data_IF_714170071002
#
_entry.id   IF_714170071002
#
_cell.length_a   1.000
_cell.length_b   1.000
_cell.length_c   1.000
_cell.angle_alpha   90.00
_cell.angle_beta   90.00
_cell.angle_gamma   90.00
#
_symmetry.space_group_name_H-M   'P 1'
#
loop_
_entity.id
_entity.type
_entity.pdbx_description
1 polymer ?
#
# COMPACT_ATOMS: atom_id res chain seq x y z
N UNK A 1 -10.96 16.58 -2.56
CA UNK A 1 -10.67 16.05 -3.91
C UNK A 1 -9.33 15.98 -4.20
N UNK A 2 -8.10 15.35 -4.05
CA UNK A 2 -7.01 15.82 -4.40
C UNK A 2 -7.19 14.92 -5.81
N UNK A 3 -6.87 16.17 -6.88
CA UNK A 3 -6.76 16.21 -8.40
C UNK A 3 -5.13 15.49 -8.49
N UNK A 4 -5.29 13.91 -8.63
CA UNK A 4 -4.24 13.19 -8.91
C UNK A 4 -3.73 13.35 -10.34
N UNK A 5 -3.13 14.21 -10.67
CA UNK A 5 -1.95 14.27 -11.89
C UNK A 5 -1.50 13.68 -12.24
N UNK A 6 -1.57 12.40 -13.27
CA UNK A 6 -0.75 11.45 -13.78
C UNK A 6 0.87 12.06 -14.29
N UNK A 7 1.71 12.47 -13.96
CA UNK A 7 2.94 13.22 -14.48
C UNK A 7 3.73 12.76 -15.76
N UNK A 8 3.42 10.84 -15.82
CA UNK A 8 3.81 10.13 -17.13
C UNK A 8 2.74 8.93 -17.06
N UNK A 9 2.93 8.51 -18.43
CA UNK A 9 2.17 7.22 -18.48
C UNK A 9 2.75 5.97 -18.16
N UNK A 10 3.90 6.21 -16.80
CA UNK A 10 4.55 5.29 -16.39
C UNK A 10 3.88 4.90 -14.27
N UNK A 11 4.10 3.74 -14.12
CA UNK A 11 3.49 3.82 -12.91
C UNK A 11 4.47 2.68 -12.05
N UNK A 12 5.01 3.13 -10.89
CA UNK A 12 5.73 2.36 -10.12
C UNK A 12 4.93 1.76 -8.42
N UNK A 13 4.71 0.88 -8.53
CA UNK A 13 3.63 0.71 -7.46
C UNK A 13 4.40 -0.30 -6.27
N UNK A 14 4.08 0.41 -4.76
CA UNK A 14 4.87 -0.17 -3.58
C UNK A 14 4.00 -0.81 -2.94
N UNK A 15 4.09 -1.67 -2.47
CA UNK A 15 3.65 -2.44 -1.18
C UNK A 15 4.22 -2.07 -0.27
N UNK A 16 4.11 -1.56 1.14
CA UNK A 16 4.75 -1.75 2.63
C UNK A 16 5.36 -3.27 2.64
N UNK A 17 6.29 -3.58 3.01
CA UNK A 17 6.68 -4.60 3.86
C UNK A 17 6.54 -4.62 5.24
N UNK A 18 6.73 -5.70 6.40
CA UNK A 18 6.05 -5.54 7.43
C UNK A 18 5.73 -6.69 8.39
N UNK A 19 5.78 -7.86 7.52
CA UNK A 19 5.61 -8.80 8.41
C UNK A 19 3.65 -9.70 8.87
N UNK A 20 3.62 -10.47 8.67
CA UNK A 20 2.05 -10.83 9.36
C UNK A 20 2.00 -10.57 10.88
N UNK A 21 1.06 -10.85 11.34
CA UNK A 21 0.68 -11.78 12.68
C UNK A 21 0.04 -13.16 12.34
N UNK A 22 0.69 -13.62 13.31
CA UNK A 22 0.65 -15.58 13.42
C UNK A 22 -0.12 -15.90 14.24
N UNK A 23 -0.40 -15.33 15.29
CA UNK A 23 -1.31 -15.84 16.61
C UNK A 23 -2.07 -14.38 16.74
N UNK A 24 -3.32 -14.79 17.11
CA UNK A 24 -4.67 -13.61 17.41
C UNK A 24 -3.91 -13.06 18.49
N UNK A 25 -3.41 -13.49 19.83
CA UNK A 25 -2.79 -12.63 20.70
C UNK A 25 -1.38 -11.57 19.60
N UNK A 26 -0.77 -12.02 18.85
CA UNK A 26 0.01 -10.79 18.44
C UNK A 26 -0.83 -10.46 17.07
N UNK A 27 -1.91 -10.62 16.91
CA UNK A 27 -2.80 -9.55 15.88
C UNK A 27 -3.33 -8.53 16.69
N UNK A 28 -3.92 -8.94 17.60
CA UNK A 28 -4.42 -7.74 18.49
C UNK A 28 -3.21 -6.85 19.16
N UNK A 29 -2.64 -7.27 20.08
CA UNK A 29 -1.14 -6.62 20.22
C UNK A 29 -0.94 -5.59 18.83
N UNK A 30 -0.72 -6.01 17.54
CA UNK A 30 -0.66 -5.29 16.50
C UNK A 30 -1.67 -4.53 15.80
N UNK A 31 -2.89 -4.45 16.32
CA UNK A 31 -4.13 -3.84 15.71
C UNK A 31 -3.51 -2.20 16.54
N UNK A 32 -3.19 -2.16 17.78
CA UNK A 32 -3.09 -0.83 18.48
C UNK A 32 -1.52 0.00 17.68
N UNK A 33 -0.83 -0.69 16.49
CA UNK A 33 -0.26 -0.08 15.89
C UNK A 33 -0.32 0.18 14.68
N UNK A 34 0.78 1.43 14.39
CA UNK A 34 0.81 2.09 12.95
C UNK A 34 0.73 1.10 12.08
N UNK A 35 0.98 -0.12 11.94
CA UNK A 35 1.14 -1.58 11.22
C UNK A 35 -0.39 -2.76 10.99
N UNK A 36 -1.05 -2.45 12.39
CA UNK A 36 -2.18 -3.18 12.22
C UNK A 36 -3.51 -2.79 12.22
N UNK A 37 -3.76 -1.08 12.30
CA UNK A 37 -4.90 -0.40 12.30
C UNK A 37 -4.39 1.45 10.88
N UNK A 38 -5.28 1.65 10.56
CA UNK A 38 -5.45 3.05 9.86
C UNK A 38 -5.73 4.30 10.74
N UNK A 39 -6.03 4.09 11.64
CA UNK A 39 -6.30 5.31 13.08
C UNK A 39 -4.65 5.65 13.44
N UNK A 40 -3.83 4.72 13.66
CA UNK A 40 -2.47 4.98 14.08
C UNK A 40 -1.31 4.95 12.85
N UNK A 41 -2.02 5.27 11.90
CA UNK A 41 -1.57 5.17 10.62
C UNK A 41 -0.68 6.52 10.08
N UNK A 42 0.80 7.07 9.99
CA UNK A 42 1.03 8.00 9.64
C UNK A 42 -0.01 8.66 8.38
N UNK A 43 -0.29 9.79 8.85
CA UNK A 43 -0.76 10.53 7.50
C UNK A 43 0.07 10.78 6.24
N UNK A 44 1.27 11.05 6.27
CA UNK A 44 2.47 11.40 5.46
C UNK A 44 3.23 10.47 5.24
N UNK A 45 3.46 10.11 4.16
CA UNK A 45 5.22 9.25 4.23
C UNK A 45 5.80 9.71 2.98
N UNK A 46 7.28 10.16 3.22
CA UNK A 46 8.34 10.15 2.19
C UNK A 46 8.63 9.66 1.59
N UNK A 47 8.38 9.48 0.53
CA UNK A 47 8.83 8.29 -0.60
C UNK A 47 10.16 8.78 -0.69
N UNK A 48 11.41 7.32 -0.67
CA UNK A 48 12.22 7.63 -0.55
C UNK A 48 12.93 6.34 -1.58
N UNK A 49 14.19 6.14 -1.89
CA UNK A 49 15.04 4.83 -2.25
C UNK A 49 14.31 4.99 -3.60
N UNK A 50 13.82 3.83 -4.40
CA UNK A 50 13.40 3.21 -5.40
C UNK A 50 11.93 3.94 -6.14
N UNK A 51 11.26 4.96 -4.54
CA UNK A 51 10.31 6.05 -4.95
C UNK A 51 10.61 6.72 -4.75
N UNK A 52 11.56 8.00 -4.54
CA UNK A 52 12.34 9.05 -4.84
C UNK A 52 12.26 9.63 -5.96
N UNK A 53 11.87 11.16 -5.64
CA UNK A 53 11.42 11.81 -7.02
C UNK A 53 13.23 12.14 -7.67
N UNK A 54 14.03 12.03 -6.35
CA UNK A 54 16.00 12.56 -7.01
C UNK A 54 16.45 11.65 -7.94
N UNK A 55 16.84 11.83 -8.59
CA UNK A 55 17.78 10.97 -10.09
C UNK A 55 18.89 10.78 -9.02
N UNK A 56 19.30 11.07 -8.14
CA UNK A 56 20.17 10.42 -7.00
C UNK A 56 19.78 9.50 -6.53
N UNK A 57 19.23 9.29 -5.77
CA UNK A 57 18.39 8.06 -5.42
C UNK A 57 17.83 7.46 -6.14
N UNK A 58 17.01 7.81 -7.32
CA UNK A 58 16.55 6.82 -7.99
C UNK A 58 16.42 7.21 -9.41
N UNK A 59 17.46 6.81 -10.44
CA UNK A 59 17.61 7.06 -11.59
C UNK A 59 17.11 6.90 -12.45
N UNK A 60 17.03 5.11 -12.43
CA UNK A 60 15.48 4.44 -13.27
C UNK A 60 13.91 4.85 -13.27
N UNK A 61 13.43 5.65 -11.68
CA UNK A 61 12.29 5.91 -11.37
C UNK A 61 11.72 7.04 -11.62
N UNK A 62 12.53 7.87 -11.02
CA UNK A 62 12.38 9.19 -10.60
C UNK A 62 11.48 10.31 -11.17
N UNK A 63 11.32 10.19 -12.31
CA UNK A 63 9.93 10.39 -12.97
C UNK A 63 8.64 9.45 -13.48
N UNK A 64 8.76 8.62 -13.12
CA UNK A 64 7.26 7.53 -12.81
C UNK A 64 6.46 8.19 -11.44
N UNK A 65 4.90 7.89 -12.05
CA UNK A 65 3.98 7.78 -11.18
C UNK A 65 3.77 7.05 -9.98
N UNK A 66 3.97 7.32 -8.78
CA UNK A 66 4.21 7.04 -7.31
C UNK A 66 3.52 6.37 -6.66
N UNK A 67 3.01 4.95 -5.99
CA UNK A 67 2.01 4.68 -5.24
C UNK A 67 2.67 3.87 -4.30
N UNK A 68 1.83 4.12 -3.09
CA UNK A 68 2.31 3.71 -2.14
C UNK A 68 1.33 3.17 -1.35
N UNK A 69 0.78 1.62 -1.33
CA UNK A 69 -0.36 1.30 -0.74
C UNK A 69 0.40 0.13 0.47
N UNK A 70 -0.66 1.01 1.68
CA UNK A 70 0.03 0.87 2.79
C UNK A 70 -1.35 -0.59 2.98
N UNK A 71 -1.01 -1.48 3.97
CA UNK A 71 -1.63 -3.08 5.10
C UNK A 71 -2.11 -2.28 6.04
N UNK A 72 -3.00 -2.72 6.83
CA UNK A 72 -3.29 -3.00 8.14
C UNK A 72 -3.74 -4.22 8.42
N UNK A 73 -4.43 -4.91 7.76
CA UNK A 73 -4.81 -6.66 7.46
C UNK A 73 -4.24 -7.43 8.16
N UNK A 74 -2.62 -7.40 8.79
CA UNK A 74 -2.20 -8.39 9.55
C UNK A 74 -2.10 -9.31 8.90
N UNK A 75 -2.42 -9.58 7.78
CA UNK A 75 -2.21 -10.64 6.41
C UNK A 75 -1.00 -10.90 5.44
N UNK A 76 -0.72 -9.31 5.18
CA UNK A 76 -0.11 -9.43 4.10
C UNK A 76 -0.52 -9.09 2.63
N UNK A 77 -1.69 -8.27 3.04
CA UNK A 77 -2.69 -8.20 1.67
C UNK A 77 -3.21 -10.03 1.28
N UNK A 78 -3.06 -10.48 2.34
CA UNK A 78 -3.55 -12.27 1.85
C UNK A 78 -5.11 -12.50 2.55
N UNK A 79 -5.70 -13.01 2.36
CA UNK A 79 -7.20 -13.60 2.86
C UNK A 79 -8.15 -12.79 2.94
N UNK A 80 -9.32 -13.21 3.17
CA UNK A 80 -10.84 -12.30 2.91
C UNK A 80 -11.91 -13.26 4.73
N UNK A 81 -11.00 -12.60 5.37
CA UNK A 81 -11.74 -13.49 7.10
C UNK A 81 -11.45 -12.37 7.98
N UNK A 82 -12.58 -12.70 8.57
CA UNK A 82 -12.68 -12.40 10.40
C UNK A 82 -12.43 -12.82 11.46
N UNK A 83 -12.22 -12.03 12.73
CA UNK A 83 -12.29 -13.08 14.16
C UNK A 83 -13.03 -11.86 14.81
N UNK A 84 -14.44 -12.14 15.12
CA UNK A 84 -15.27 -11.16 15.51
C UNK A 84 -14.89 -11.19 16.88
N UNK A 85 -14.66 -12.41 17.72
CA UNK A 85 -14.12 -12.42 18.86
C UNK A 85 -13.39 -11.01 19.90
N UNK A 86 -12.10 -11.58 18.58
CA UNK A 86 -11.00 -10.35 18.80
C UNK A 86 -11.21 -9.05 18.23
N UNK A 87 -12.25 -8.89 17.43
CA UNK A 87 -12.29 -7.42 16.92
C UNK A 87 -11.36 -7.53 15.53
N UNK A 88 -10.72 -8.71 14.87
CA UNK A 88 -9.76 -8.57 14.16
C UNK A 88 -10.75 -8.57 12.25
N UNK A 89 -10.20 -7.88 11.49
CA UNK A 89 -10.37 -8.23 10.05
C UNK A 89 -9.12 -8.17 8.96
N UNK A 90 -9.11 -9.74 8.84
CA UNK A 90 -8.25 -10.02 7.91
C UNK A 90 -8.77 -9.96 6.64
N UNK A 91 -8.70 -8.48 5.62
CA UNK A 91 -9.46 -8.31 4.35
C UNK A 91 -8.69 -7.71 3.56
N UNK A 92 -7.09 -8.30 4.12
CA UNK A 92 -5.82 -8.24 2.51
C UNK A 92 -5.86 -7.99 1.69
N UNK A 93 -6.76 -9.35 0.59
CA UNK A 93 -7.34 -8.96 -0.80
C UNK A 93 -7.97 -8.15 -1.04
N UNK A 94 -9.35 -7.51 0.13
CA UNK A 94 -10.31 -6.68 -0.14
C UNK A 94 -9.62 -5.15 -0.86
N UNK A 95 -8.67 -4.94 0.65
CA UNK A 95 -7.91 -4.04 0.27
C UNK A 95 -7.48 -3.79 -1.06
N UNK A 96 -6.80 -5.07 -0.85
CA UNK A 96 -5.48 -4.65 -2.43
C UNK A 96 -6.76 -4.32 -3.48
N UNK A 97 -8.02 -5.06 -4.03
CA UNK A 97 -9.07 -4.99 -5.23
C UNK A 97 -9.10 -3.58 -4.99
N UNK A 98 -9.60 -3.25 -3.92
CA UNK A 98 -9.94 -1.95 -3.37
C UNK A 98 -8.75 -0.68 -4.22
N UNK A 99 -7.99 -0.74 -3.76
CA UNK A 99 -6.90 0.10 -3.87
C UNK A 99 -6.57 -0.09 -5.88
N UNK A 100 -6.41 -0.84 -6.30
CA UNK A 100 -6.10 -1.46 -7.50
C UNK A 100 -7.54 -0.63 -8.31
N UNK A 101 -8.48 -0.86 -8.24
CA UNK A 101 -9.64 -0.45 -8.87
C UNK A 101 -9.62 1.19 -8.09
N UNK A 102 -9.68 1.99 -7.44
CA UNK A 102 -9.85 3.55 -7.16
C UNK A 102 -8.34 3.42 -7.79
N UNK A 103 -7.29 2.85 -7.95
CA UNK A 103 -5.79 3.63 -8.86
C UNK A 103 -6.28 3.08 -10.67
N UNK A 104 -6.36 2.45 -11.11
CA UNK A 104 -7.12 2.22 -11.93
C UNK A 104 -8.72 3.22 -12.69
N UNK A 105 -9.11 4.23 -12.16
CA UNK A 105 -10.44 5.18 -12.08
C UNK A 105 -9.29 6.42 -12.27
N UNK A 106 -8.50 6.35 -11.35
CA UNK A 106 -7.73 8.05 -11.25
C UNK A 106 -7.14 8.06 -12.48
N UNK A 107 -6.31 6.67 -13.16
CA UNK A 107 -6.18 6.94 -14.43
C UNK A 107 -4.72 6.21 -14.43
N UNK A 108 -4.37 4.74 -13.75
CA UNK A 108 -3.70 4.11 -13.69
C UNK A 108 -3.88 3.02 -15.35
N UNK A 109 -5.47 2.67 -15.88
CA UNK A 109 -5.70 2.37 -16.73
C UNK A 109 -5.07 2.64 -18.35
N UNK A 110 -4.49 4.09 -18.26
CA UNK A 110 -3.69 4.98 -19.71
C UNK A 110 -2.52 4.35 -19.46
N UNK A 111 -1.99 3.60 -18.23
CA UNK A 111 -0.55 3.70 -18.32
C UNK A 111 -0.01 2.65 -19.26
N UNK A 112 1.28 2.99 -20.19
CA UNK A 112 1.60 2.11 -20.85
C UNK A 112 2.80 1.31 -20.29
N UNK A 113 3.40 1.51 -19.03
CA UNK A 113 4.35 0.87 -18.70
C UNK A 113 3.67 0.64 -16.93
N UNK A 114 4.31 -0.43 -15.93
CA UNK A 114 3.59 -0.60 -15.30
C UNK A 114 4.59 -1.25 -13.98
N UNK A 115 5.21 -1.11 -13.25
CA UNK A 115 6.24 -2.10 -12.42
C UNK A 115 5.53 -2.63 -10.79
N UNK A 116 5.18 -2.83 -10.11
CA UNK A 116 5.03 -3.85 -8.79
C UNK A 116 6.26 -4.00 -8.05
N UNK A 117 6.61 -3.60 -7.18
CA UNK A 117 7.29 -4.03 -5.98
C UNK A 117 7.16 -3.85 -4.81
N UNK A 118 7.07 -5.33 -3.60
CA UNK A 118 7.36 -5.59 -2.56
C UNK A 118 8.88 -5.10 -2.08
N UNK A 119 8.41 -4.23 -1.05
CA UNK A 119 9.54 -4.21 -0.19
C UNK A 119 9.39 -4.67 1.32
#
# INVERSE_FOLDING_TARGET
MDVFRWKSSRISFASWGGGWCDTIRNCVYRKTSRRGSSSFMEKEIAFTGILSDKTAENPDFYNWNRVKVRYCDGGSFSGDSENKAAQLQFRGKRIWLAAMEDLMAKGMRQAKQFRIRKF
#
